data_IF_606424041227
#
_entry.id   IF_606424041227
#
_cell.length_a   1.000
_cell.length_b   1.000
_cell.length_c   1.000
_cell.angle_alpha   90.00
_cell.angle_beta   90.00
_cell.angle_gamma   90.00
#
_symmetry.space_group_name_H-M   'P 1'
#
loop_
_entity.id
_entity.type
_entity.pdbx_description
1 polymer ?
#
# COMPACT_ATOMS: atom_id res chain seq x y z
N UNK A 1 -82.13 -39.68 -19.41
CA UNK A 1 -82.70 -38.82 -18.69
C UNK A 1 -82.10 -38.56 -17.27
N UNK A 2 -81.04 -37.61 -17.49
CA UNK A 2 -81.16 -35.98 -17.27
C UNK A 2 -82.14 -35.60 -15.91
N UNK A 3 -80.98 -34.65 -15.55
CA UNK A 3 -81.23 -34.23 -13.88
C UNK A 3 -81.85 -34.21 -12.81
N UNK A 4 -81.42 -33.84 -11.67
CA UNK A 4 -80.96 -32.64 -11.47
C UNK A 4 -79.80 -32.62 -10.21
N UNK A 5 -79.01 -31.62 -10.21
CA UNK A 5 -77.90 -31.00 -9.64
C UNK A 5 -79.32 -29.85 -8.24
N UNK A 6 -78.79 -30.47 -6.69
CA UNK A 6 -78.60 -29.23 -5.52
C UNK A 6 -77.57 -29.34 -4.91
N UNK A 7 -76.56 -28.78 -4.08
CA UNK A 7 -76.50 -27.19 -4.24
C UNK A 7 -75.07 -27.41 -3.05
N UNK A 8 -74.49 -26.18 -3.45
CA UNK A 8 -73.98 -25.30 -3.39
C UNK A 8 -73.36 -25.68 -1.36
N UNK A 9 -71.75 -25.43 -1.22
CA UNK A 9 -71.40 -24.78 -0.11
C UNK A 9 -69.80 -24.78 -0.43
N UNK A 10 -68.97 -23.18 0.01
CA UNK A 10 -68.42 -23.24 0.14
C UNK A 10 -67.05 -23.61 0.43
N UNK A 11 -65.64 -23.51 -0.24
CA UNK A 11 -65.07 -21.92 -0.49
C UNK A 11 -63.82 -22.00 -1.18
N UNK A 12 -63.20 -21.03 -1.70
CA UNK A 12 -61.72 -20.32 -2.43
C UNK A 12 -60.56 -20.47 -1.13
N UNK A 13 -59.68 -21.30 -1.53
CA UNK A 13 -58.53 -20.65 -1.95
C UNK A 13 -57.39 -20.17 -0.84
N UNK A 14 -56.44 -19.72 -0.96
CA UNK A 14 -55.23 -19.05 -0.44
C UNK A 14 -54.88 -20.31 0.81
N UNK A 15 -53.89 -20.71 0.75
CA UNK A 15 -52.23 -19.84 0.49
C UNK A 15 -51.44 -20.59 0.28
N UNK A 16 -50.27 -20.86 -0.39
CA UNK A 16 -49.05 -19.41 -0.99
C UNK A 16 -48.16 -19.78 0.58
N UNK A 17 -47.23 -19.87 -0.12
CA UNK A 17 -45.53 -19.60 0.51
C UNK A 17 -44.95 -20.34 1.44
N UNK A 18 -44.59 -21.58 1.06
CA UNK A 18 -43.03 -21.83 1.59
C UNK A 18 -41.92 -22.55 0.71
N UNK A 19 -41.34 -21.16 0.21
CA UNK A 19 -40.56 -21.00 -0.64
C UNK A 19 -39.67 -19.76 -0.21
N UNK A 20 -39.57 -19.76 1.17
CA UNK A 20 -38.34 -18.55 1.41
C UNK A 20 -37.48 -18.99 2.53
N UNK A 21 -36.18 -18.64 2.33
CA UNK A 21 -35.06 -18.65 3.32
C UNK A 21 -34.34 -19.97 3.52
N UNK A 22 -33.43 -20.06 2.04
CA UNK A 22 -31.88 -21.08 2.15
C UNK A 22 -31.52 -20.25 1.33
N UNK A 23 -31.06 -18.99 1.26
CA UNK A 23 -30.41 -17.83 0.48
C UNK A 23 -30.10 -17.02 1.52
N UNK A 24 -28.95 -17.55 2.51
CA UNK A 24 -28.25 -16.14 2.59
C UNK A 24 -26.84 -16.99 3.89
N UNK A 25 -26.42 -17.38 2.97
CA UNK A 25 -24.82 -18.00 3.69
C UNK A 25 -23.86 -17.94 2.79
N UNK A 26 -23.99 -16.66 1.91
CA UNK A 26 -22.82 -15.90 1.19
C UNK A 26 -23.24 -14.92 1.64
N UNK A 27 -22.40 -15.15 3.26
CA UNK A 27 -21.75 -14.22 4.07
C UNK A 27 -20.15 -13.98 3.30
N UNK A 28 -20.39 -12.79 2.15
CA UNK A 28 -18.86 -12.89 1.59
C UNK A 28 -18.35 -12.01 2.69
N UNK A 29 -17.60 -12.56 3.62
CA UNK A 29 -16.11 -12.43 4.41
C UNK A 29 -15.66 -11.17 3.06
N UNK A 30 -15.81 -10.25 3.49
CA UNK A 30 -14.69 -8.63 3.00
C UNK A 30 -13.60 -9.38 3.55
N UNK A 31 -13.12 -10.22 3.15
CA UNK A 31 -11.35 -10.08 3.28
C UNK A 31 -10.63 -8.62 2.90
N UNK A 32 -10.51 -8.03 4.14
CA UNK A 32 -9.65 -6.72 4.23
C UNK A 32 -8.69 -7.18 4.16
N UNK A 33 -8.54 -7.40 2.51
CA UNK A 33 -7.14 -7.52 1.91
C UNK A 33 -6.14 -6.13 2.74
N UNK A 34 -5.54 -6.50 3.24
CA UNK A 34 -4.21 -5.77 4.01
C UNK A 34 -3.78 -5.47 2.81
N UNK A 35 -3.60 -4.19 2.68
CA UNK A 35 -2.61 -3.53 1.44
C UNK A 35 -1.50 -3.96 1.19
N UNK A 36 -1.02 -4.90 0.63
CA UNK A 36 0.84 -5.37 0.64
C UNK A 36 1.63 -4.54 1.26
N UNK A 37 1.67 -3.88 1.79
CA UNK A 37 2.97 -2.87 2.56
C UNK A 37 4.21 -3.77 2.67
N UNK A 38 5.20 -3.48 1.84
CA UNK A 38 6.75 -3.79 2.51
C UNK A 38 7.23 -2.85 3.50
N UNK A 39 8.01 -3.22 4.67
CA UNK A 39 8.70 -2.76 5.21
C UNK A 39 10.06 -2.83 4.78
N UNK A 40 11.33 -1.16 4.94
CA UNK A 40 12.30 -1.58 4.24
C UNK A 40 13.27 -0.65 5.38
N UNK A 41 14.65 -1.34 5.74
CA UNK A 41 15.35 -0.52 6.24
C UNK A 41 15.86 0.73 5.40
N UNK A 42 16.79 1.15 6.01
CA UNK A 42 18.07 2.06 5.52
C UNK A 42 19.51 2.04 5.94
N UNK A 43 19.97 2.01 4.68
CA UNK A 43 21.58 2.21 4.61
C UNK A 43 22.42 2.65 3.71
N UNK A 44 23.60 3.33 4.16
CA UNK A 44 23.92 3.63 2.41
C UNK A 44 24.42 2.95 1.89
N UNK A 45 24.61 3.12 0.71
CA UNK A 45 24.94 2.26 -0.66
C UNK A 45 26.60 1.84 -0.71
N UNK A 46 27.31 3.05 0.24
CA UNK A 46 28.68 2.31 0.20
C UNK A 46 29.18 2.07 -1.27
N UNK A 47 29.25 2.13 -2.38
CA UNK A 47 29.13 1.98 -3.42
C UNK A 47 28.79 0.93 -4.40
N UNK A 48 28.00 -0.45 -3.86
CA UNK A 48 27.38 -1.08 -3.92
C UNK A 48 27.07 -1.14 -5.27
N UNK A 49 26.37 -1.96 -6.11
CA UNK A 49 25.38 -1.76 -7.30
C UNK A 49 24.34 -1.72 -6.73
N UNK A 50 23.24 -1.05 -7.73
CA UNK A 50 21.74 -1.23 -6.87
C UNK A 50 21.26 -2.52 -7.79
N UNK A 51 20.23 -3.28 -6.78
CA UNK A 51 19.45 -4.41 -7.38
C UNK A 51 18.43 -3.95 -7.96
N UNK A 52 17.82 -2.66 -7.66
CA UNK A 52 16.44 -1.97 -8.00
C UNK A 52 16.28 -0.74 -8.06
N UNK A 53 15.83 0.10 -9.25
CA UNK A 53 15.38 1.48 -8.77
C UNK A 53 13.67 1.74 -9.23
N UNK A 54 13.13 2.26 -8.15
CA UNK A 54 12.40 2.54 -7.86
C UNK A 54 11.55 3.84 -8.12
N UNK A 55 10.25 4.45 -8.61
CA UNK A 55 9.97 5.96 -8.61
C UNK A 55 8.23 5.95 -7.57
N UNK A 56 8.73 6.33 -6.76
CA UNK A 56 7.32 6.96 -5.86
C UNK A 56 6.93 8.13 -5.50
N UNK A 57 5.55 7.54 -5.14
CA UNK A 57 4.60 9.09 -4.15
C UNK A 57 5.02 9.00 -3.18
N UNK A 58 5.14 10.13 -2.52
CA UNK A 58 5.54 10.07 -0.79
C UNK A 58 3.72 10.23 -0.61
N UNK A 59 3.47 9.65 0.63
CA UNK A 59 1.97 9.56 1.11
C UNK A 59 2.32 10.06 2.33
N UNK A 60 3.29 9.58 3.13
CA UNK A 60 3.17 10.20 4.71
C UNK A 60 4.59 10.55 5.29
N UNK A 61 5.23 11.59 5.52
CA UNK A 61 6.53 11.73 6.23
C UNK A 61 6.49 12.27 8.25
N UNK A 62 6.52 10.95 8.88
CA UNK A 62 6.55 11.46 10.23
C UNK A 62 8.05 11.36 10.51
N UNK A 63 7.83 12.53 11.45
CA UNK A 63 9.48 12.86 12.62
C UNK A 63 9.17 11.30 13.36
N UNK A 64 10.52 10.02 13.46
CA UNK A 64 10.49 9.34 14.39
C UNK A 64 10.70 10.04 16.17
N UNK A 65 9.97 10.50 16.74
CA UNK A 65 9.67 10.78 17.77
C UNK A 65 10.34 10.22 18.90
N UNK A 66 11.75 10.45 19.51
CA UNK A 66 12.03 10.08 20.90
C UNK A 66 10.77 10.61 21.61
N UNK A 67 9.72 10.01 22.43
CA UNK A 67 8.71 10.13 23.16
C UNK A 67 9.60 10.58 24.32
N UNK A 68 8.96 11.73 25.07
CA UNK A 68 9.37 12.78 26.13
C UNK A 68 10.14 12.24 27.32
N UNK A 69 10.05 10.82 27.11
CA UNK A 69 10.96 10.00 28.16
C UNK A 69 11.91 8.60 27.78
N UNK A 70 12.06 8.98 25.98
CA UNK A 70 13.04 7.91 25.96
C UNK A 70 12.21 6.19 25.95
N UNK A 71 10.80 6.23 26.75
CA UNK A 71 10.49 4.90 26.33
C UNK A 71 9.34 5.10 24.89
N UNK A 72 10.30 3.89 24.31
CA UNK A 72 9.86 4.22 22.66
C UNK A 72 10.54 3.63 21.85
N UNK A 73 12.03 3.77 22.50
CA UNK A 73 13.20 3.28 21.47
C UNK A 73 13.27 2.00 21.55
N UNK A 74 12.63 1.20 20.03
CA UNK A 74 12.64 -0.13 20.08
C UNK A 74 14.30 -0.31 19.51
N UNK A 75 15.18 -0.88 20.60
CA UNK A 75 16.61 -1.35 20.78
C UNK A 75 16.64 -2.17 19.52
N UNK A 76 16.31 -2.72 18.82
CA UNK A 76 16.42 -3.87 18.06
C UNK A 76 16.20 -3.89 16.48
N UNK A 77 17.11 -3.22 15.68
CA UNK A 77 16.94 -2.56 14.57
C UNK A 77 18.64 -1.44 14.13
N UNK A 78 19.77 -1.87 13.67
CA UNK A 78 20.58 -0.92 13.65
C UNK A 78 20.47 0.08 13.24
N UNK A 79 22.01 0.65 13.74
CA UNK A 79 22.07 2.15 12.92
C UNK A 79 21.62 3.38 13.91
N UNK A 80 21.82 4.12 14.66
CA UNK A 80 21.52 5.34 15.24
C UNK A 80 21.55 6.24 14.10
N UNK A 81 20.67 6.12 13.19
CA UNK A 81 20.03 7.28 12.05
C UNK A 81 19.92 8.66 12.62
N UNK A 82 20.72 9.52 12.22
CA UNK A 82 20.47 11.21 12.75
C UNK A 82 18.97 11.52 12.42
N UNK A 83 17.72 12.16 13.49
CA UNK A 83 16.74 12.46 12.85
C UNK A 83 16.28 11.94 12.03
N UNK A 84 16.14 10.54 12.25
CA UNK A 84 15.15 9.57 11.66
C UNK A 84 13.84 9.67 11.25
N UNK A 85 13.34 9.92 10.43
CA UNK A 85 11.84 9.71 9.35
C UNK A 85 11.39 8.83 9.17
N UNK A 86 9.97 8.23 9.67
CA UNK A 86 9.34 7.23 8.63
C UNK A 86 8.87 7.94 7.47
N UNK A 87 8.82 7.07 6.16
CA UNK A 87 8.30 7.40 5.22
C UNK A 87 7.62 6.30 4.63
N UNK A 88 6.15 6.57 4.35
CA UNK A 88 5.03 5.60 3.69
C UNK A 88 4.97 6.19 2.48
N UNK A 89 4.98 5.10 1.11
CA UNK A 89 4.99 5.83 -0.31
C UNK A 89 4.48 4.52 -1.00
N UNK A 90 3.75 5.03 -2.53
CA UNK A 90 3.21 4.01 -2.86
C UNK A 90 4.69 4.18 -4.14
N UNK A 91 4.38 2.87 -5.10
CA UNK A 91 5.12 2.69 -5.76
C UNK A 91 4.73 2.67 -7.56
N UNK A 92 4.52 4.04 -7.74
CA UNK A 92 4.64 4.18 -8.93
C UNK A 92 5.21 3.59 -10.52
N UNK A 93 6.55 3.32 -10.42
CA UNK A 93 7.70 2.78 -11.24
C UNK A 93 8.25 1.74 -10.85
N UNK A 94 9.09 1.19 -11.81
CA UNK A 94 10.06 0.49 -10.87
C UNK A 94 11.23 -0.34 -12.30
N UNK A 95 12.39 0.20 -12.40
CA UNK A 95 12.81 -0.16 -13.60
C UNK A 95 13.14 -1.52 -13.88
N UNK A 96 13.45 -2.14 -12.91
CA UNK A 96 13.75 -3.83 -12.81
C UNK A 96 12.89 -4.58 -11.73
N UNK A 97 12.04 -5.67 -11.76
CA UNK A 97 12.01 -6.55 -10.75
C UNK A 97 12.50 -7.00 -10.05
N UNK A 98 11.95 -6.82 -8.64
CA UNK A 98 12.56 -6.78 -7.40
C UNK A 98 11.17 -6.64 -5.89
N UNK A 99 11.91 -6.98 -5.05
CA UNK A 99 11.24 -6.41 -3.92
C UNK A 99 10.08 -6.09 -4.00
N UNK A 100 10.01 -4.25 -4.48
CA UNK A 100 9.07 -3.37 -4.61
C UNK A 100 8.20 -3.74 -5.83
N UNK A 101 7.77 -3.95 -6.27
CA UNK A 101 6.67 -4.03 -7.44
C UNK A 101 5.62 -2.95 -7.65
N UNK A 102 5.28 -2.35 -8.63
CA UNK A 102 4.07 -1.29 -9.13
C UNK A 102 3.19 -1.19 -8.31
N UNK A 103 2.56 -0.62 -8.03
CA UNK A 103 1.04 -0.95 -6.94
C UNK A 103 1.06 -0.98 -5.61
N UNK A 104 1.96 -1.44 -5.18
CA UNK A 104 2.16 -1.76 -3.18
C UNK A 104 2.70 -0.40 -3.04
N UNK A 105 2.28 -0.46 -1.54
CA UNK A 105 2.79 0.88 -0.49
C UNK A 105 4.10 0.53 -0.05
N UNK A 106 5.41 0.89 0.18
CA UNK A 106 6.48 0.58 0.52
C UNK A 106 6.61 1.70 2.50
N UNK A 107 7.45 1.00 2.87
CA UNK A 107 7.52 2.04 4.01
C UNK A 107 9.23 1.84 4.79
N UNK A 108 9.80 3.30 4.62
CA UNK A 108 11.38 3.01 5.31
C UNK A 108 11.69 4.01 6.43
N UNK A 109 12.83 4.04 6.61
CA UNK A 109 13.04 4.44 7.59
C UNK A 109 14.28 5.84 7.02
N UNK A 110 14.52 6.98 6.89
CA UNK A 110 15.59 7.47 6.21
C UNK A 110 16.03 9.06 6.74
N UNK A 111 17.24 9.03 7.16
CA UNK A 111 17.64 10.66 7.75
C UNK A 111 17.16 11.53 7.03
N UNK A 112 16.49 12.47 7.84
CA UNK A 112 15.83 13.96 7.55
C UNK A 112 16.86 14.27 6.77
N UNK A 113 18.70 14.64 6.61
CA UNK A 113 19.42 15.09 5.67
C UNK A 113 18.87 14.78 4.38
N UNK A 114 19.03 13.50 4.19
CA UNK A 114 18.71 12.63 3.21
C UNK A 114 17.52 12.77 2.22
N UNK A 115 16.40 12.96 2.64
CA UNK A 115 15.13 13.61 1.96
C UNK A 115 15.05 14.45 1.34
N UNK A 116 16.27 15.48 1.47
CA UNK A 116 16.50 17.37 0.80
C UNK A 116 14.90 17.64 0.36
N UNK A 117 14.54 17.32 1.92
CA UNK A 117 13.31 19.33 1.72
C UNK A 117 12.06 18.41 1.22
N UNK A 118 11.94 16.84 0.56
CA UNK A 118 11.02 16.42 -0.19
C UNK A 118 9.32 16.21 1.05
N UNK A 119 8.63 16.18 0.20
CA UNK A 119 7.07 16.22 1.11
C UNK A 119 6.03 15.47 0.77
N UNK A 120 5.23 15.20 1.48
CA UNK A 120 4.61 14.39 1.23
C UNK A 120 3.49 14.88 -0.32
N UNK A 121 3.22 13.91 -1.02
CA UNK A 121 2.61 14.18 -2.23
C UNK A 121 4.03 14.46 -3.17
N UNK A 122 5.07 14.73 -2.81
CA UNK A 122 6.37 14.52 -3.85
C UNK A 122 6.30 13.42 -4.86
N UNK A 123 7.38 13.70 -5.42
CA UNK A 123 7.71 12.72 -6.03
C UNK A 123 9.50 12.11 -5.99
N UNK A 124 9.85 11.42 -6.06
CA UNK A 124 11.30 10.67 -5.66
C UNK A 124 11.10 9.50 -6.53
N UNK A 125 12.66 8.97 -6.49
CA UNK A 125 13.30 7.85 -6.63
C UNK A 125 13.96 7.32 -5.88
N UNK A 126 14.26 5.90 -5.20
CA UNK A 126 15.21 5.36 -4.52
C UNK A 126 15.84 4.18 -5.34
N UNK A 127 17.32 3.98 -4.72
CA UNK A 127 17.68 2.53 -5.15
C UNK A 127 17.46 1.67 -3.92
N UNK A 128 17.54 0.22 -4.23
CA UNK A 128 17.44 -0.71 -3.42
C UNK A 128 18.86 -1.87 -3.67
N UNK A 129 18.68 -2.15 -2.31
CA UNK A 129 19.85 -3.31 -2.19
C UNK A 129 19.31 -4.26 -0.96
N UNK A 130 19.16 -6.01 -1.41
CA UNK A 130 18.03 -6.48 -0.61
C UNK A 130 16.67 -6.05 -0.19
N UNK A 131 16.42 -6.09 1.38
CA UNK A 131 15.46 -5.32 2.06
C UNK A 131 15.75 -3.93 2.57
N UNK A 132 16.72 -3.02 1.97
CA UNK A 132 17.10 -2.03 2.45
C UNK A 132 17.31 -0.79 1.38
N UNK A 133 16.56 0.59 1.97
CA UNK A 133 17.09 1.41 0.77
C UNK A 133 17.54 2.56 0.70
N UNK A 134 18.97 2.31 -0.16
CA UNK A 134 20.39 2.50 0.10
C UNK A 134 20.41 4.02 -0.61
N UNK A 135 19.44 4.65 -1.34
CA UNK A 135 19.60 5.99 -1.68
C UNK A 135 18.48 6.75 -2.01
N UNK A 136 18.31 7.65 -1.62
CA UNK A 136 16.89 8.72 -1.63
C UNK A 136 17.00 9.59 -2.82
N UNK A 137 16.24 10.33 -4.36
CA UNK A 137 16.16 11.27 -5.16
C UNK A 137 15.48 11.99 -5.42
N UNK A 138 14.72 13.12 -4.72
CA UNK A 138 13.40 13.80 -5.09
C UNK A 138 13.65 14.20 -6.75
N UNK A 139 12.34 13.87 -7.07
CA UNK A 139 12.11 14.19 -8.31
C UNK A 139 12.18 15.64 -8.78
N UNK A 140 12.57 16.07 -10.05
CA UNK A 140 12.26 18.04 -10.40
C UNK A 140 11.05 18.00 -10.46
N UNK A 141 10.95 19.42 -10.53
CA UNK A 141 9.56 19.97 -10.76
C UNK A 141 8.78 19.49 -12.06
N UNK A 142 9.63 19.20 -13.17
CA UNK A 142 9.39 18.53 -14.37
C UNK A 142 8.85 17.67 -14.31
N UNK A 143 9.38 16.73 -13.49
CA UNK A 143 8.87 15.21 -13.82
C UNK A 143 7.56 15.19 -12.96
N UNK A 144 6.68 14.23 -14.05
CA UNK A 144 5.52 14.39 -13.60
C UNK A 144 5.51 12.28 -13.15
N UNK A 145 3.87 12.05 -12.90
CA UNK A 145 4.20 10.23 -13.15
C UNK A 145 3.63 9.61 -14.25
N UNK A 146 4.04 10.22 -15.12
CA UNK A 146 4.04 9.84 -16.30
C UNK A 146 5.38 9.64 -16.92
N UNK A 147 6.24 10.71 -16.44
CA UNK A 147 7.88 10.91 -16.97
C UNK A 147 8.62 10.04 -16.26
N UNK A 148 7.58 9.63 -14.91
CA UNK A 148 9.09 9.49 -13.87
C UNK A 148 9.67 7.65 -14.34
N UNK A 149 9.07 7.06 -14.86
CA UNK A 149 9.78 5.90 -15.65
C UNK A 149 10.91 5.92 -16.61
N UNK A 150 10.88 7.48 -16.80
CA UNK A 150 12.32 7.52 -17.78
C UNK A 150 13.13 8.30 -16.91
N UNK A 151 12.72 8.88 -16.12
CA UNK A 151 13.85 9.81 -15.22
C UNK A 151 14.28 8.61 -14.22
N UNK A 152 13.62 7.58 -13.82
CA UNK A 152 14.64 6.56 -12.81
C UNK A 152 15.89 6.19 -12.93
N UNK A 153 15.81 5.92 -14.41
CA UNK A 153 17.31 5.38 -14.46
C UNK A 153 18.43 6.23 -15.00
N UNK A 154 17.92 7.62 -14.54
CA UNK A 154 18.78 8.95 -14.62
C UNK A 154 18.89 9.99 -13.38
N UNK A 155 18.14 9.27 -12.29
CA UNK A 155 18.08 9.86 -10.99
C UNK A 155 19.37 9.79 -10.26
N UNK A 156 19.46 10.88 -9.63
CA UNK A 156 21.32 11.04 -8.87
C UNK A 156 20.83 10.03 -7.79
N UNK A 157 20.90 8.54 -7.39
CA UNK A 157 20.98 7.52 -6.99
C UNK A 157 23.02 7.51 -6.86
N UNK A 158 23.70 8.39 -6.07
CA UNK A 158 24.89 7.91 -5.99
C UNK A 158 25.41 7.00 -5.29
#
# INVERSE_FOLDING_TARGET
>A
MSAHLRRFRFAAAASLAAALTVFSLNREELFAMTDPSVQMGWEWRAERALEQRVGLRLIQIKIEGSGLFGIGRSPSLGGSLPDPQRVQADVISVERPGLAAKGIRIGFRIPKVELRGAREGSLAAIGIIGENVVCFAPAPVEVTEASLTGWISEAPCP
#
